data_IF_407492420434
#
_entry.id   IF_407492420434
#
_cell.length_a   1.000
_cell.length_b   1.000
_cell.length_c   1.000
_cell.angle_alpha   90.00
_cell.angle_beta   90.00
_cell.angle_gamma   90.00
#
_symmetry.space_group_name_H-M   'P 1'
#
loop_
_entity.id
_entity.type
_entity.pdbx_description
1 polymer ?
#
# COMPACT_ATOMS: atom_id res chain seq x y z
N UNK A 1 2.76 13.44 7.92
CA UNK A 1 3.39 13.92 7.60
C UNK A 1 4.53 13.24 6.75
N UNK A 2 5.26 13.45 6.10
CA UNK A 2 6.54 12.66 5.45
C UNK A 2 7.57 13.12 6.43
N UNK A 3 8.75 12.02 5.57
CA UNK A 3 9.91 12.37 6.01
C UNK A 3 10.82 13.38 5.43
N UNK A 4 10.40 13.38 3.76
CA UNK A 4 11.75 14.23 3.19
C UNK A 4 10.61 16.03 2.56
N UNK A 5 8.91 15.95 2.73
CA UNK A 5 8.33 16.35 2.25
C UNK A 5 7.03 16.13 3.36
N UNK A 6 6.25 17.32 3.70
CA UNK A 6 4.79 17.55 4.45
C UNK A 6 3.62 17.34 3.06
N UNK A 7 2.74 16.21 2.90
CA UNK A 7 1.72 15.88 1.18
C UNK A 7 0.84 17.29 1.45
N UNK A 8 0.78 17.59 3.05
CA UNK A 8 -0.24 18.65 2.90
C UNK A 8 -0.25 20.20 2.53
N UNK A 9 1.29 20.47 2.12
CA UNK A 9 1.26 21.56 0.85
C UNK A 9 1.24 21.35 -0.60
N UNK A 10 0.72 20.09 -1.07
CA UNK A 10 0.59 19.81 -2.00
C UNK A 10 -1.16 19.58 -2.25
N UNK A 11 -1.91 20.28 -1.11
CA UNK A 11 -3.49 19.58 -1.26
C UNK A 11 -3.62 20.80 -2.70
N UNK A 12 -3.59 21.41 -2.76
CA UNK A 12 -4.25 22.42 -3.64
C UNK A 12 -4.04 22.56 -5.00
N UNK A 13 -2.37 21.24 -5.48
CA UNK A 13 -2.32 20.40 -6.39
C UNK A 13 -3.18 19.20 -6.86
N UNK A 14 -3.86 18.31 -5.52
CA UNK A 14 -4.49 17.31 -5.68
C UNK A 14 -5.86 17.68 -6.06
N UNK A 15 -6.33 19.05 -5.79
CA UNK A 15 -7.58 19.70 -5.88
C UNK A 15 -7.66 19.56 -6.97
N UNK A 16 -6.93 20.83 -7.99
CA UNK A 16 -6.73 20.73 -9.28
C UNK A 16 -6.67 19.46 -10.31
N UNK A 17 -6.17 18.69 -9.75
CA UNK A 17 -6.72 17.03 -10.52
C UNK A 17 -7.89 16.31 -10.42
N UNK A 18 -8.69 17.25 -9.30
CA UNK A 18 -9.63 16.69 -8.83
C UNK A 18 -9.83 16.12 -8.25
N UNK A 19 -8.96 15.83 -6.77
CA UNK A 19 -9.75 15.35 -5.18
C UNK A 19 -11.06 16.51 -4.87
N UNK A 20 -11.68 15.52 -4.88
CA UNK A 20 -13.09 15.90 -3.87
C UNK A 20 -12.99 16.56 -2.59
N UNK A 21 -11.98 15.72 -1.75
CA UNK A 21 -11.79 16.13 -0.50
C UNK A 21 -10.07 15.84 -0.32
N UNK A 22 -9.91 16.04 0.87
CA UNK A 22 -8.64 15.63 1.84
C UNK A 22 -8.93 15.30 3.06
N UNK A 23 -8.36 14.33 3.19
CA UNK A 23 -7.59 14.07 4.70
C UNK A 23 -6.53 14.96 5.48
N UNK A 24 -6.08 15.61 6.37
CA UNK A 24 -5.36 16.18 7.05
C UNK A 24 -5.30 15.89 8.30
N UNK A 25 -3.93 16.19 8.80
CA UNK A 25 -3.26 16.19 10.05
C UNK A 25 -3.82 18.06 11.22
N UNK A 26 -3.37 18.68 9.95
CA UNK A 26 -3.92 19.91 10.26
C UNK A 26 -4.56 20.69 9.04
N UNK A 27 -5.70 21.44 9.38
CA UNK A 27 -6.24 22.29 8.27
C UNK A 27 -5.08 23.23 7.55
N UNK A 28 -5.79 23.07 6.22
CA UNK A 28 -5.07 24.21 5.43
C UNK A 28 -6.27 25.53 5.05
N UNK A 29 -5.66 26.12 4.31
CA UNK A 29 -6.68 27.52 3.92
C UNK A 29 -6.79 27.29 1.99
N UNK A 30 -7.35 26.06 1.87
CA UNK A 30 -7.41 25.71 0.84
C UNK A 30 -8.65 25.30 0.54
N UNK A 31 -9.71 25.85 -0.42
CA UNK A 31 -10.66 25.52 -0.64
C UNK A 31 -11.60 24.49 -1.38
N UNK A 32 -11.61 23.01 0.03
CA UNK A 32 -11.69 21.70 -0.55
C UNK A 32 -12.04 21.23 0.81
N UNK A 33 -13.62 20.73 0.89
CA UNK A 33 -13.63 19.58 1.71
C UNK A 33 -12.25 19.16 2.74
N UNK A 34 -12.20 19.16 3.92
CA UNK A 34 -11.22 18.34 4.86
C UNK A 34 -11.37 17.86 6.30
N UNK A 35 -11.33 16.66 6.21
CA UNK A 35 -11.30 15.80 7.20
C UNK A 35 -10.46 15.71 7.99
N UNK A 36 -10.08 16.27 9.48
CA UNK A 36 -8.89 16.41 10.15
C UNK A 36 -8.84 15.49 10.88
N UNK A 37 -7.69 14.38 11.29
CA UNK A 37 -7.32 13.48 11.76
C UNK A 37 -6.29 13.34 12.30
N UNK A 38 -6.04 12.33 13.15
CA UNK A 38 -4.67 13.18 14.37
C UNK A 38 -3.44 12.39 13.67
N UNK A 39 -3.28 10.85 12.74
CA UNK A 39 -2.48 10.58 12.01
C UNK A 39 -3.15 10.17 10.65
N UNK A 40 -2.66 10.65 9.56
CA UNK A 40 -3.01 10.59 8.18
C UNK A 40 -2.57 9.27 7.83
N UNK A 41 -1.44 8.95 8.18
CA UNK A 41 -0.99 7.56 7.65
C UNK A 41 -1.47 6.43 7.67
N UNK A 42 -2.19 6.37 9.30
CA UNK A 42 -2.79 5.10 9.75
C UNK A 42 -4.05 5.17 9.28
N UNK A 43 -4.62 6.34 9.25
CA UNK A 43 -6.17 6.31 8.38
C UNK A 43 -6.19 6.03 7.17
N UNK A 44 -4.95 6.26 6.55
CA UNK A 44 -4.86 5.37 4.73
C UNK A 44 -5.02 3.95 5.28
N UNK A 45 -4.26 3.74 5.48
CA UNK A 45 -4.45 1.78 5.97
C UNK A 45 -5.95 1.45 5.90
N UNK A 46 -7.02 2.27 6.71
CA UNK A 46 -8.21 1.96 7.11
C UNK A 46 -8.82 2.27 5.94
N UNK A 47 -8.96 3.15 5.37
CA UNK A 47 -9.31 3.75 3.93
C UNK A 47 -9.06 3.22 2.87
N UNK A 48 -7.84 2.32 2.70
CA UNK A 48 -7.26 1.52 1.42
C UNK A 48 -8.33 0.46 1.67
N UNK A 49 -7.94 -0.09 2.74
CA UNK A 49 -9.12 -1.28 3.29
C UNK A 49 -10.35 -1.03 2.69
N UNK A 50 -11.19 -0.31 2.86
CA UNK A 50 -12.38 -0.30 2.95
C UNK A 50 -12.77 0.38 1.51
N UNK A 51 -11.88 1.38 0.93
CA UNK A 51 -12.20 1.31 -0.58
C UNK A 51 -12.17 0.12 -1.70
N UNK A 52 -11.24 -0.75 -1.01
CA UNK A 52 -10.91 -2.03 -1.82
C UNK A 52 -11.59 -3.30 -1.38
N UNK A 53 -12.92 -2.94 -0.15
CA UNK A 53 -13.46 -4.00 0.42
C UNK A 53 -12.87 -4.67 1.50
N UNK A 54 -11.54 -4.98 1.86
CA UNK A 54 -10.66 -5.30 2.65
C UNK A 54 -10.02 -7.13 1.87
N UNK A 55 -10.16 -6.60 0.42
CA UNK A 55 -9.41 -8.22 -0.21
C UNK A 55 -8.54 -9.01 0.71
N UNK A 56 -7.74 -8.57 1.52
CA UNK A 56 -6.99 -9.47 2.18
C UNK A 56 -7.90 -10.26 3.45
N UNK A 57 -9.34 -9.59 3.28
CA UNK A 57 -9.96 -11.31 4.11
C UNK A 57 -9.96 -12.84 3.48
N UNK A 58 -9.75 -12.49 2.38
CA UNK A 58 -10.17 -13.54 1.63
C UNK A 58 -9.03 -14.33 0.72
N UNK A 59 -7.51 -13.83 1.62
CA UNK A 59 -5.89 -14.30 0.96
C UNK A 59 -5.24 -14.92 2.56
N UNK A 60 -4.51 -15.83 2.57
CA UNK A 60 -3.36 -16.25 3.48
C UNK A 60 -2.47 -15.51 3.22
N UNK A 61 -2.08 -14.25 3.87
CA UNK A 61 -1.27 -13.28 3.75
C UNK A 61 -0.02 -13.63 4.61
N UNK A 62 0.91 -13.86 4.25
CA UNK A 62 2.37 -13.79 5.10
C UNK A 62 3.07 -13.29 4.88
N UNK A 63 3.36 -12.40 6.24
CA UNK A 63 4.59 -11.32 6.33
C UNK A 63 5.95 -12.18 6.74
N UNK A 64 7.31 -11.77 5.90
CA UNK A 64 8.16 -11.98 6.12
C UNK A 64 9.04 -11.09 6.50
N UNK A 65 9.66 -10.79 7.61
CA UNK A 65 10.29 -9.39 8.04
C UNK A 65 11.33 -10.23 8.94
N UNK A 66 12.93 -9.38 8.42
CA UNK A 66 14.54 -10.44 8.82
C UNK A 66 14.88 -8.74 8.40
N UNK A 67 16.08 -9.08 8.89
CA UNK A 67 17.70 -8.32 8.46
C UNK A 67 18.11 -7.99 6.95
N UNK A 68 18.49 -9.69 6.94
CA UNK A 68 18.73 -10.27 5.69
C UNK A 68 17.97 -11.46 5.22
N UNK A 69 17.51 -11.82 4.47
CA UNK A 69 17.31 -13.07 3.72
C UNK A 69 15.55 -13.41 3.04
N UNK A 70 14.98 -11.75 3.96
CA UNK A 70 13.64 -11.37 3.40
C UNK A 70 13.17 -11.92 1.62
N UNK A 71 13.92 -11.77 0.91
CA UNK A 71 13.91 -11.98 -0.69
C UNK A 71 14.46 -13.80 -1.25
N UNK A 72 15.00 -14.01 -0.47
CA UNK A 72 15.56 -16.06 -0.96
C UNK A 72 14.26 -16.92 0.16
N UNK A 73 13.56 -16.43 1.24
CA UNK A 73 12.58 -16.98 2.04
C UNK A 73 11.29 -16.80 1.37
N UNK A 74 11.28 -15.61 0.66
CA UNK A 74 9.76 -15.43 0.27
C UNK A 74 9.68 -16.20 -1.55
N UNK A 75 11.06 -16.55 -1.97
CA UNK A 75 10.95 -17.24 -3.22
C UNK A 75 10.57 -18.18 -2.98
N UNK A 76 11.31 -19.01 -1.73
CA UNK A 76 11.46 -20.32 -1.34
C UNK A 76 9.74 -20.75 -1.13
N UNK A 77 9.19 -19.85 -0.30
CA UNK A 77 7.83 -20.34 0.07
C UNK A 77 6.86 -20.43 -1.16
N UNK A 78 7.29 -19.34 -2.25
CA UNK A 78 6.37 -19.70 -3.26
C UNK A 78 7.00 -20.73 -3.74
N UNK A 79 7.92 -21.00 -3.85
CA UNK A 79 8.17 -22.35 -5.08
C UNK A 79 7.61 -23.65 -4.29
N UNK A 80 7.59 -23.19 -3.28
CA UNK A 80 6.96 -24.87 -2.19
C UNK A 80 5.41 -24.77 -2.75
N UNK A 81 4.99 -23.49 -1.95
CA UNK A 81 3.54 -23.49 -2.53
C UNK A 81 2.88 -23.46 -3.63
N UNK A 82 3.97 -23.38 -5.15
CA UNK A 82 3.74 -23.22 -6.22
C UNK A 82 3.41 -25.25 -6.45
N UNK A 83 4.91 -25.77 -6.05
CA UNK A 83 4.64 -27.42 -5.69
C UNK A 83 3.70 -27.73 -5.23
N UNK A 84 2.67 -27.31 -4.82
CA UNK A 84 1.78 -27.59 -4.27
C UNK A 84 0.32 -27.19 -4.73
N UNK A 85 0.40 -26.63 -5.79
CA UNK A 85 -0.50 -25.86 -7.02
C UNK A 85 -1.33 -25.00 -6.04
N UNK A 86 -0.96 -24.37 -5.01
CA UNK A 86 -1.59 -23.21 -4.85
C UNK A 86 -0.95 -22.30 -5.29
N UNK A 87 -2.05 -21.41 -6.02
CA UNK A 87 -1.83 -20.19 -6.82
C UNK A 87 -1.14 -19.22 -5.52
N UNK A 88 0.11 -18.37 -5.73
CA UNK A 88 0.28 -17.88 -5.14
C UNK A 88 1.09 -15.82 -5.25
N UNK A 89 1.09 -15.23 -4.84
CA UNK A 89 1.13 -13.98 -5.26
C UNK A 89 2.68 -13.43 -4.09
N UNK A 90 3.59 -12.71 -5.06
CA UNK A 90 4.90 -12.23 -3.90
C UNK A 90 4.88 -10.62 -4.09
N UNK A 91 4.63 -9.92 -3.45
CA UNK A 91 5.23 -8.65 -3.36
C UNK A 91 6.22 -8.50 -2.07
N UNK A 92 7.24 -8.00 -3.12
CA UNK A 92 8.84 -7.37 -2.48
C UNK A 92 9.75 -6.70 -3.27
N UNK A 93 11.41 -6.73 -2.88
CA UNK A 93 12.23 -6.65 -3.01
C UNK A 93 12.31 -6.03 -4.94
N UNK A 94 12.00 -7.53 -5.78
CA UNK A 94 12.53 -7.81 -6.65
C UNK A 94 11.11 -7.04 -7.75
N UNK A 95 10.50 -7.32 -7.26
CA UNK A 95 8.73 -7.31 -8.17
C UNK A 95 7.56 -7.56 -7.15
N UNK A 96 6.47 -7.00 -7.31
CA UNK A 96 5.18 -7.43 -7.34
C UNK A 96 4.69 -8.33 -8.34
N UNK A 97 4.32 -9.43 -8.04
CA UNK A 97 3.75 -10.76 -8.77
C UNK A 97 2.38 -11.60 -8.23
N UNK A 98 1.28 -11.52 -9.16
CA UNK A 98 0.27 -12.05 -8.95
C UNK A 98 -0.33 -12.57 -10.22
N UNK A 99 -0.97 -13.41 -10.50
CA UNK A 99 -2.06 -13.71 -11.82
C UNK A 99 -0.90 -13.61 -12.73
N UNK A 100 -1.48 -12.87 -13.74
CA UNK A 100 -0.48 -12.26 -15.19
C UNK A 100 -0.04 -11.04 -15.06
N UNK A 101 0.49 -10.68 -13.77
CA UNK A 101 0.73 -9.05 -12.93
C UNK A 101 2.34 -9.10 -13.17
N UNK A 102 2.83 -8.71 -13.31
CA UNK A 102 4.21 -8.32 -13.21
C UNK A 102 4.70 -6.96 -13.34
N UNK A 103 5.18 -6.18 -11.68
CA UNK A 103 5.47 -4.68 -11.51
C UNK A 103 6.66 -5.11 -11.25
N UNK A 104 8.02 -4.18 -11.77
CA UNK A 104 9.19 -3.95 -11.07
C UNK A 104 8.64 -2.96 -9.48
N UNK A 105 9.71 -3.32 -8.60
CA UNK A 105 9.30 -3.22 -7.21
C UNK A 105 10.35 -2.02 -7.03
N UNK A 106 9.42 -0.54 -6.25
CA UNK A 106 10.33 0.53 -6.32
C UNK A 106 10.17 0.64 -4.58
N UNK A 107 9.81 -0.22 -3.50
CA UNK A 107 9.81 -0.15 -2.52
C UNK A 107 9.70 -1.72 -1.84
N UNK A 108 10.59 -2.15 -1.12
CA UNK A 108 10.48 -3.83 -0.54
C UNK A 108 8.88 -4.10 0.04
N UNK A 109 8.58 -3.07 0.90
CA UNK A 109 7.11 -2.51 1.16
C UNK A 109 5.97 -1.33 0.37
N UNK A 110 5.34 -2.05 -0.71
CA UNK A 110 4.39 -0.87 -0.72
C UNK A 110 3.42 0.12 -0.03
N UNK A 111 3.56 1.13 -0.10
CA UNK A 111 2.50 1.87 0.34
C UNK A 111 0.71 1.34 0.89
N UNK A 112 -0.04 1.74 2.40
CA UNK A 112 -1.10 0.50 2.50
C UNK A 112 -1.92 0.45 1.24
N UNK A 113 -2.13 2.16 0.68
CA UNK A 113 -2.86 2.06 -0.45
C UNK A 113 -2.73 1.04 -1.79
N UNK A 114 -1.33 1.15 -1.94
CA UNK A 114 -1.08 0.07 -3.07
C UNK A 114 -0.98 -1.43 -2.77
N UNK A 115 -0.86 -1.69 -1.42
CA UNK A 115 -0.72 -2.93 -0.73
C UNK A 115 -2.11 -3.44 -0.72
N UNK A 116 -3.42 -3.05 -0.78
CA UNK A 116 -4.77 -3.42 -0.47
C UNK A 116 -5.10 -3.28 -2.19
N UNK A 117 -4.74 -2.81 -3.11
CA UNK A 117 -5.07 -2.68 -4.09
C UNK A 117 -4.68 -3.89 -5.04
N UNK A 118 -3.23 -4.69 -4.67
CA UNK A 118 -2.75 -5.20 -4.69
C UNK A 118 -3.39 -7.45 -4.46
N UNK A 119 -3.59 -7.13 -3.45
CA UNK A 119 -4.60 -8.35 -2.89
C UNK A 119 -5.86 -8.11 -3.78
#
# INVERSE_FOLDING_TARGET
KGKITDGHKYIKNAKNNGAIVAVVEDFKEVYIPQIKVDNTRTILADLAKNFYKDPSKDLKVIGITATNGKTTTSFMLKNILSENKINTGIIGTVYTKFADVNIPSILTTPESLELQKYF
#
